data_IF_082288742818
#
_entry.id   IF_082288742818
#
_cell.length_a   1.000
_cell.length_b   1.000
_cell.length_c   1.000
_cell.angle_alpha   90.00
_cell.angle_beta   90.00
_cell.angle_gamma   90.00
#
_symmetry.space_group_name_H-M   'P 1'
#
loop_
_entity.id
_entity.type
_entity.pdbx_description
1 polymer ?
#
# COMPACT_ATOMS: atom_id res chain seq x y z
N UNK A 1 48.46 -24.71 1.42
CA UNK A 1 48.25 -23.23 2.06
C UNK A 1 47.46 -23.04 2.39
N UNK A 2 46.87 -23.03 3.82
CA UNK A 2 45.43 -23.09 4.30
C UNK A 2 45.57 -21.15 4.61
N UNK A 3 44.32 -20.56 3.99
CA UNK A 3 44.32 -18.82 4.31
C UNK A 3 43.78 -18.75 5.62
N UNK A 4 44.59 -17.81 6.42
CA UNK A 4 44.38 -17.47 7.38
C UNK A 4 43.17 -16.46 7.37
N UNK A 5 42.55 -17.18 8.20
CA UNK A 5 41.40 -15.94 8.53
C UNK A 5 41.70 -14.48 9.10
N UNK A 6 41.64 -13.68 8.54
CA UNK A 6 41.97 -12.23 8.53
C UNK A 6 40.93 -11.48 9.39
N UNK A 7 39.86 -12.25 9.69
CA UNK A 7 38.70 -10.90 10.60
C UNK A 7 39.23 -11.23 11.45
N UNK A 8 39.30 -10.22 12.48
CA UNK A 8 39.80 -10.17 14.26
C UNK A 8 38.85 -10.35 14.77
N UNK A 9 37.04 -9.76 14.21
CA UNK A 9 35.77 -9.69 14.35
C UNK A 9 35.98 -11.32 14.58
N UNK A 10 35.16 -12.10 15.65
CA UNK A 10 35.27 -13.95 15.30
C UNK A 10 34.01 -14.10 14.69
N UNK A 11 33.52 -14.90 14.56
CA UNK A 11 31.95 -15.28 13.70
C UNK A 11 30.91 -15.01 14.84
N UNK A 12 29.92 -13.73 14.51
CA UNK A 12 28.90 -13.08 15.47
C UNK A 12 27.58 -13.55 14.69
N UNK A 13 26.78 -14.74 15.30
CA UNK A 13 25.72 -14.92 14.19
C UNK A 13 24.22 -13.26 14.41
N UNK A 14 24.67 -12.35 15.13
CA UNK A 14 23.98 -11.35 14.67
C UNK A 14 24.53 -10.41 14.31
N UNK A 15 25.93 -9.76 14.99
CA UNK A 15 26.97 -9.25 14.20
C UNK A 15 27.61 -9.60 12.71
N UNK A 16 26.85 -10.21 11.90
CA UNK A 16 27.90 -10.58 10.80
C UNK A 16 28.31 -9.52 10.24
N UNK A 17 29.29 -9.63 9.49
CA UNK A 17 29.92 -8.74 8.85
C UNK A 17 29.04 -7.82 7.81
N UNK A 18 28.52 -8.29 6.76
CA UNK A 18 27.73 -7.50 6.33
C UNK A 18 26.58 -6.65 7.34
N UNK A 19 26.08 -7.08 8.38
CA UNK A 19 25.45 -6.29 9.21
C UNK A 19 26.23 -5.21 9.91
N UNK A 20 27.55 -5.28 9.66
CA UNK A 20 28.33 -4.09 11.21
C UNK A 20 28.38 -3.23 9.69
N UNK A 21 28.99 -4.30 8.19
CA UNK A 21 29.30 -2.99 7.42
C UNK A 21 28.08 -2.34 7.41
N UNK A 22 26.86 -2.18 7.19
CA UNK A 22 25.65 -1.95 6.84
C UNK A 22 26.03 -0.66 8.26
N UNK A 23 25.99 -1.04 9.46
CA UNK A 23 26.50 0.24 10.88
C UNK A 23 27.07 1.11 10.53
N UNK A 24 28.21 0.79 9.92
CA UNK A 24 29.57 1.63 9.73
C UNK A 24 28.82 2.95 9.02
N UNK A 25 28.44 1.89 7.37
CA UNK A 25 28.09 2.88 6.56
C UNK A 25 26.74 4.04 7.40
N UNK A 26 25.93 3.53 7.47
CA UNK A 26 24.67 4.45 8.28
C UNK A 26 24.94 5.42 9.60
N UNK A 27 26.61 5.32 10.31
CA UNK A 27 26.82 6.09 10.89
C UNK A 27 27.44 6.98 10.47
N UNK A 28 28.39 6.80 9.16
CA UNK A 28 28.77 7.54 8.69
C UNK A 28 28.11 8.69 7.84
N UNK A 29 27.36 7.91 7.05
CA UNK A 29 26.13 8.86 6.12
C UNK A 29 25.02 9.57 6.77
N UNK A 30 24.85 9.49 8.48
CA UNK A 30 24.07 10.02 9.06
C UNK A 30 22.26 9.50 8.59
N UNK A 31 22.34 8.82 7.57
CA UNK A 31 20.91 9.11 7.07
C UNK A 31 20.85 6.86 6.88
N UNK A 32 19.23 6.59 6.71
CA UNK A 32 19.39 5.24 6.53
C UNK A 32 19.27 5.18 5.33
N UNK A 33 19.80 3.79 4.75
CA UNK A 33 19.95 3.44 3.21
C UNK A 33 18.36 3.32 2.88
N UNK A 34 17.96 4.12 1.82
CA UNK A 34 16.55 3.67 1.69
C UNK A 34 17.21 3.42 0.12
N UNK A 35 16.51 1.63 -0.26
CA UNK A 35 16.64 0.86 -1.11
C UNK A 35 15.23 0.56 -1.61
N UNK A 36 15.30 0.00 -3.03
CA UNK A 36 13.81 -0.25 -3.65
C UNK A 36 13.37 -2.03 -2.81
N UNK A 37 14.77 -2.62 -2.97
CA UNK A 37 14.51 -3.80 -2.72
C UNK A 37 14.15 -4.70 -1.11
N UNK A 38 13.47 -3.99 -0.67
CA UNK A 38 12.75 -4.79 1.22
C UNK A 38 13.84 -4.40 1.78
N UNK A 39 13.64 -5.22 2.97
CA UNK A 39 13.68 -5.43 4.30
C UNK A 39 15.35 -6.17 4.78
N UNK A 40 16.17 -5.35 5.49
CA UNK A 40 17.25 -6.32 4.88
C UNK A 40 17.22 -7.58 6.42
N UNK A 41 15.75 -7.48 6.83
CA UNK A 41 15.92 -8.85 7.80
C UNK A 41 15.62 -10.15 6.47
N UNK A 42 15.43 -11.26 6.91
CA UNK A 42 15.29 -12.84 6.43
C UNK A 42 13.80 -12.63 6.88
N UNK A 43 13.27 -12.53 5.44
CA UNK A 43 11.63 -13.26 5.47
C UNK A 43 11.33 -14.67 5.09
N UNK A 44 10.44 -14.88 5.93
CA UNK A 44 10.17 -16.16 5.85
C UNK A 44 9.77 -16.06 4.28
N UNK A 45 10.27 -17.50 3.66
CA UNK A 45 9.81 -18.23 2.21
C UNK A 45 8.86 -18.55 1.89
N UNK A 46 8.30 -19.18 1.26
CA UNK A 46 7.08 -20.12 0.72
C UNK A 46 7.26 -21.52 1.56
N UNK A 47 8.85 -21.92 1.67
CA UNK A 47 8.97 -23.15 1.68
C UNK A 47 8.91 -23.23 3.75
N UNK A 48 8.86 -21.90 4.40
CA UNK A 48 8.31 -21.95 5.51
C UNK A 48 7.24 -21.75 5.84
N UNK A 49 5.88 -22.02 4.98
CA UNK A 49 4.54 -22.13 4.94
C UNK A 49 3.89 -23.70 5.02
N UNK A 50 3.80 -24.25 5.78
CA UNK A 50 2.79 -25.51 5.72
C UNK A 50 1.40 -24.97 5.58
N UNK A 51 0.43 -25.79 4.72
CA UNK A 51 -0.68 -25.08 4.65
C UNK A 51 -1.39 -26.96 4.86
N UNK A 52 -2.35 -26.74 5.63
CA UNK A 52 -2.91 -28.02 6.85
C UNK A 52 -4.57 -28.22 5.50
N UNK A 53 -4.01 -29.54 5.37
CA UNK A 53 -5.63 -29.79 3.75
C UNK A 53 -6.91 -29.98 4.50
N UNK A 54 -8.09 -29.58 4.39
CA UNK A 54 -8.94 -30.07 4.94
C UNK A 54 -9.13 -31.52 4.59
N UNK A 55 -9.69 -32.02 6.18
CA UNK A 55 -10.00 -33.59 6.24
C UNK A 55 -11.67 -33.93 6.66
N UNK A 56 -11.36 -34.58 7.79
CA UNK A 56 -12.84 -34.71 8.65
C UNK A 56 -13.10 -33.61 9.67
N UNK A 57 -12.53 -32.47 8.83
CA UNK A 57 -13.33 -31.22 9.85
C UNK A 57 -13.81 -30.15 8.83
N UNK A 58 -13.46 -30.43 7.27
CA UNK A 58 -13.62 -29.56 6.43
C UNK A 58 -13.41 -30.45 5.14
N UNK A 59 -14.84 -30.52 4.34
CA UNK A 59 -14.55 -31.89 3.43
C UNK A 59 -14.16 -30.64 2.43
N UNK A 60 -13.48 -31.07 1.25
CA UNK A 60 -12.50 -30.66 0.52
C UNK A 60 -13.39 -30.84 -0.90
N UNK A 61 -13.25 -29.56 -1.74
CA UNK A 61 -14.10 -29.49 -3.11
C UNK A 61 -13.48 -30.67 -3.91
N UNK A 62 -14.55 -31.32 -4.68
CA UNK A 62 -14.05 -32.30 -5.71
C UNK A 62 -13.98 -31.43 -7.02
N UNK A 63 -12.31 -31.37 -7.11
CA UNK A 63 -11.44 -30.42 -8.85
C UNK A 63 -12.20 -30.64 -10.18
N UNK A 64 -13.37 -32.04 -10.24
CA UNK A 64 -14.11 -32.19 -11.36
C UNK A 64 -14.96 -31.77 -11.46
N UNK A 65 -15.89 -32.08 -9.61
CA UNK A 65 -17.23 -31.46 -9.94
C UNK A 65 -17.30 -30.17 -9.42
N UNK A 66 -16.31 -29.40 -8.92
CA UNK A 66 -16.60 -28.13 -8.33
C UNK A 66 -15.43 -27.18 -8.98
N UNK A 67 -15.56 -25.80 -9.28
CA UNK A 67 -14.64 -24.94 -9.54
C UNK A 67 -13.88 -24.48 -8.28
N UNK A 68 -12.73 -24.37 -8.65
CA UNK A 68 -12.49 -23.02 -7.51
C UNK A 68 -12.50 -21.79 -7.86
N UNK A 69 -13.40 -21.15 -6.80
CA UNK A 69 -13.57 -19.65 -7.55
C UNK A 69 -12.41 -18.51 -6.77
N UNK A 70 -11.79 -18.09 -7.33
CA UNK A 70 -10.69 -16.94 -7.40
C UNK A 70 -11.13 -15.71 -6.73
N UNK A 71 -12.74 -15.57 -7.50
CA UNK A 71 -13.30 -14.34 -7.35
C UNK A 71 -13.53 -13.39 -5.81
N UNK A 72 -12.69 -12.35 -5.62
CA UNK A 72 -12.73 -11.75 -4.56
C UNK A 72 -13.48 -10.10 -4.61
N UNK A 73 -14.45 -10.40 -3.40
CA UNK A 73 -15.15 -8.76 -3.17
C UNK A 73 -15.33 -8.17 -1.84
N UNK A 74 -14.57 -7.04 -2.46
CA UNK A 74 -14.40 -5.74 -1.08
C UNK A 74 -15.30 -5.13 -1.02
N UNK A 75 -16.06 -4.85 -0.14
CA UNK A 75 -17.24 -4.33 0.63
C UNK A 75 -18.46 -4.46 0.06
N UNK A 76 -18.49 -5.73 0.19
CA UNK A 76 -20.44 -6.60 -0.02
C UNK A 76 -21.42 -6.02 0.33
N UNK A 77 -21.24 -4.92 0.99
CA UNK A 77 -21.99 -4.36 1.99
C UNK A 77 -22.51 -2.47 1.00
N UNK A 78 -21.53 -2.21 0.04
CA UNK A 78 -21.50 -1.31 -0.35
C UNK A 78 -22.64 -1.52 -1.83
N UNK A 79 -23.25 0.08 -2.19
CA UNK A 79 -24.34 -0.40 -3.43
C UNK A 79 -23.17 -1.12 -4.63
N UNK A 80 -22.11 -0.19 -4.98
CA UNK A 80 -21.24 -1.46 -5.79
C UNK A 80 -20.35 -1.54 -5.03
N UNK A 81 -20.14 -3.32 -4.81
CA UNK A 81 -19.18 -3.41 -4.35
C UNK A 81 -17.94 -3.48 -5.85
N UNK A 82 -16.36 -3.80 -4.95
CA UNK A 82 -15.37 -3.53 -6.05
C UNK A 82 -15.08 -5.52 -5.93
N UNK A 83 -15.14 -5.68 -7.04
CA UNK A 83 -15.18 -7.23 -7.50
C UNK A 83 -14.00 -7.41 -8.35
N UNK A 84 -12.76 -8.32 -7.91
CA UNK A 84 -12.00 -8.78 -8.89
C UNK A 84 -11.65 -10.28 -8.80
N UNK A 85 -11.51 -10.35 -10.14
CA UNK A 85 -11.41 -11.92 -10.45
C UNK A 85 -10.77 -12.69 -9.88
N UNK A 86 -9.63 -11.96 -9.01
CA UNK A 86 -7.95 -12.79 -8.73
C UNK A 86 -8.38 -12.31 -7.29
N UNK A 87 -7.77 -12.74 -6.08
CA UNK A 87 -7.58 -12.41 -5.03
C UNK A 87 -6.22 -11.66 -5.07
N UNK A 88 -5.75 -10.93 -6.24
CA UNK A 88 -4.54 -10.10 -5.83
C UNK A 88 -4.58 -9.11 -6.81
N UNK A 89 -4.53 -7.46 -6.32
CA UNK A 89 -4.48 -6.56 -6.92
C UNK A 89 -3.20 -5.81 -6.41
N UNK A 90 -3.15 -4.96 -7.35
CA UNK A 90 -1.70 -4.08 -7.54
C UNK A 90 -2.09 -2.51 -6.88
N UNK A 91 -1.39 -2.74 -5.08
CA UNK A 91 -1.50 -1.46 -4.50
C UNK A 91 -0.84 -0.46 -4.73
N UNK A 92 -1.42 0.72 -4.14
CA UNK A 92 -1.10 1.76 -4.72
C UNK A 92 0.69 2.95 -4.92
N UNK A 93 0.97 3.04 -5.49
CA UNK A 93 1.96 3.42 -5.88
C UNK A 93 2.30 4.97 -6.40
N UNK A 94 2.69 6.00 -5.94
CA UNK A 94 2.25 7.19 -6.27
C UNK A 94 3.00 7.88 -8.04
N UNK A 95 2.03 8.91 -8.59
CA UNK A 95 2.84 9.02 -9.55
C UNK A 95 3.88 9.98 -8.93
N UNK A 96 5.39 9.92 -9.30
CA UNK A 96 6.42 11.04 -9.12
C UNK A 96 7.26 9.54 -8.47
N UNK A 97 6.93 8.57 -8.20
CA UNK A 97 7.58 7.78 -7.55
C UNK A 97 7.52 6.39 -8.76
N UNK A 98 6.66 6.59 -9.07
CA UNK A 98 6.49 5.42 -10.33
C UNK A 98 6.34 6.76 -11.74
N UNK A 99 7.26 5.86 -12.79
CA UNK A 99 6.57 7.04 -14.10
C UNK A 99 5.02 6.90 -14.55
N UNK A 100 4.94 7.92 -15.53
CA UNK A 100 3.84 8.24 -15.77
C UNK A 100 3.44 6.82 -17.17
N UNK A 101 4.23 6.04 -18.10
CA UNK A 101 4.16 4.65 -18.88
C UNK A 101 3.94 3.58 -17.47
N UNK A 102 4.86 3.77 -16.36
CA UNK A 102 4.38 2.34 -15.41
C UNK A 102 3.47 2.46 -15.02
N UNK A 103 2.53 3.83 -14.32
CA UNK A 103 1.45 3.81 -13.92
C UNK A 103 0.39 3.14 -15.01
N UNK A 104 0.45 3.53 -16.53
CA UNK A 104 -0.53 3.19 -17.55
C UNK A 104 -0.14 1.53 -17.34
N UNK A 105 0.89 1.17 -17.56
CA UNK A 105 1.46 -0.10 -17.95
C UNK A 105 0.69 -1.22 -16.65
N UNK A 106 0.84 -0.67 -15.26
CA UNK A 106 0.29 -1.62 -14.29
C UNK A 106 -1.41 -1.36 -14.59
N UNK A 107 -1.85 -0.29 -15.16
CA UNK A 107 -3.44 -0.10 -15.34
C UNK A 107 -3.66 -1.10 -16.41
N UNK A 108 -3.24 -0.63 -17.45
CA UNK A 108 -3.59 -2.16 -18.55
C UNK A 108 -3.39 -3.50 -17.82
N UNK A 109 -2.25 -4.04 -17.77
CA UNK A 109 -1.85 -4.81 -17.13
C UNK A 109 -3.19 -5.73 -15.76
N UNK A 110 -3.68 -4.57 -14.86
CA UNK A 110 -4.33 -5.07 -14.15
C UNK A 110 -6.07 -5.30 -14.23
N UNK A 111 -6.35 -4.59 -15.67
CA UNK A 111 -7.22 -4.65 -16.25
C UNK A 111 -7.42 -6.11 -17.01
N UNK A 112 -6.51 -6.14 -17.75
CA UNK A 112 -6.47 -7.67 -18.65
C UNK A 112 -6.50 -8.74 -17.43
N UNK A 113 -6.02 -8.32 -16.22
CA UNK A 113 -6.14 -10.01 -15.07
C UNK A 113 -7.31 -9.70 -14.36
N UNK A 114 -8.18 -8.71 -14.53
CA UNK A 114 -9.52 -8.58 -13.88
C UNK A 114 -9.03 -8.16 -12.78
N UNK A 115 -8.47 -7.49 -12.17
CA UNK A 115 -7.99 -7.02 -11.08
C UNK A 115 -8.39 -5.54 -10.97
N UNK A 116 -7.52 -4.87 -9.89
CA UNK A 116 -8.15 -3.33 -9.71
C UNK A 116 -5.94 -2.83 -9.54
N UNK A 117 -6.47 -1.33 -9.57
CA UNK A 117 -5.32 -0.81 -8.95
C UNK A 117 -5.69 0.52 -8.50
N UNK A 118 -4.54 0.72 -7.12
CA UNK A 118 -4.49 2.11 -7.24
C UNK A 118 -3.73 3.13 -7.08
N UNK A 119 -4.27 4.45 -6.54
CA UNK A 119 -3.64 5.83 -7.75
C UNK A 119 -2.78 6.16 -6.84
N UNK A 120 -2.21 5.46 -5.54
CA UNK A 120 -0.85 5.88 -4.66
C UNK A 120 -1.30 7.58 -4.08
N UNK A 121 -0.60 8.04 -3.72
CA UNK A 121 -0.05 9.05 -2.77
C UNK A 121 0.27 10.47 -4.14
N UNK A 122 -0.25 10.18 -5.45
CA UNK A 122 0.20 11.48 -6.21
C UNK A 122 -1.28 11.66 -7.03
N UNK A 123 -2.65 11.19 -7.00
CA UNK A 123 -3.28 11.92 -7.27
C UNK A 123 -3.66 10.88 -8.29
N UNK A 124 -4.76 11.25 -9.59
CA UNK A 124 -5.67 10.62 -10.33
C UNK A 124 -4.72 11.34 -11.35
N UNK A 125 -4.02 10.43 -12.33
CA UNK A 125 -3.72 10.32 -13.45
C UNK A 125 -5.04 10.53 -14.57
N UNK A 126 -5.32 10.91 -15.55
CA UNK A 126 -6.67 10.88 -16.49
C UNK A 126 -6.22 9.49 -17.20
N UNK A 127 -5.24 9.33 -18.07
CA UNK A 127 -4.80 8.00 -18.46
C UNK A 127 -4.97 6.97 -17.42
N UNK A 128 -4.39 6.67 -16.65
CA UNK A 128 -4.48 5.24 -15.17
C UNK A 128 -5.86 5.24 -15.29
N UNK A 129 -6.63 6.31 -14.71
CA UNK A 129 -7.86 6.05 -14.57
C UNK A 129 -8.96 5.66 -16.27
N UNK A 130 -8.51 6.03 -17.11
CA UNK A 130 -9.27 5.54 -18.76
C UNK A 130 -8.63 3.69 -19.03
N UNK A 131 -7.85 3.59 -18.42
CA UNK A 131 -7.17 1.87 -18.56
C UNK A 131 -7.30 1.80 -17.43
N UNK A 132 -7.37 1.80 -16.63
CA UNK A 132 -8.11 0.42 -15.18
C UNK A 132 -9.75 0.89 -15.11
N UNK A 133 -9.83 -0.70 -15.66
CA UNK A 133 -11.52 -1.18 -15.32
C UNK A 133 -12.15 -1.06 -13.82
N UNK A 134 -10.87 -1.10 -12.80
CA UNK A 134 -10.97 -1.20 -11.11
C UNK A 134 -10.23 -0.24 -10.80
N UNK A 135 -10.61 0.91 -10.10
CA UNK A 135 -9.52 2.08 -9.60
C UNK A 135 -9.77 2.20 -8.58
N UNK A 136 -9.18 2.32 -7.21
CA UNK A 136 -9.01 2.77 -6.27
C UNK A 136 -8.30 3.84 -6.21
N UNK A 137 -9.22 4.94 -5.49
CA UNK A 137 -8.21 6.33 -5.07
C UNK A 137 -7.89 6.35 -3.40
N UNK A 138 -6.45 7.00 -3.35
CA UNK A 138 -5.99 6.99 -2.11
C UNK A 138 -6.23 8.31 -1.62
N UNK A 139 -6.45 8.13 -0.01
CA UNK A 139 -6.62 9.47 0.67
C UNK A 139 -5.71 9.51 1.22
N UNK A 140 -4.53 10.22 1.19
CA UNK A 140 -3.58 10.45 2.48
C UNK A 140 -3.16 11.58 3.16
N UNK A 141 -2.61 11.37 4.40
CA UNK A 141 -1.91 12.62 4.88
C UNK A 141 -2.04 14.15 4.55
N UNK A 142 -1.13 14.38 3.48
CA UNK A 142 -1.57 15.80 2.77
C UNK A 142 -2.19 16.18 2.03
N UNK A 143 -3.39 15.20 1.59
CA UNK A 143 -4.09 15.40 0.40
C UNK A 143 -3.98 15.67 -0.89
N UNK A 144 -2.22 15.58 -0.97
CA UNK A 144 -1.95 16.12 -1.84
C UNK A 144 -2.87 15.00 -3.17
N UNK A 145 -2.88 15.94 -4.44
CA UNK A 145 -3.98 15.79 -5.48
C UNK A 145 -5.18 15.35 -5.10
N UNK A 146 -5.74 15.31 -3.84
CA UNK A 146 -6.88 14.73 -3.95
C UNK A 146 -8.46 15.73 -4.47
N UNK A 147 -9.29 14.79 -5.34
CA UNK A 147 -9.91 15.87 -5.77
C UNK A 147 -11.66 15.36 -5.66
N UNK A 148 -12.73 15.62 -5.13
CA UNK A 148 -13.71 15.50 -4.86
C UNK A 148 -14.14 14.72 -6.55
N UNK A 149 -13.88 15.23 -7.21
CA UNK A 149 -14.34 14.95 -8.46
C UNK A 149 -13.58 13.48 -9.11
N UNK A 150 -12.48 13.11 -8.79
CA UNK A 150 -11.78 11.91 -8.70
C UNK A 150 -12.06 10.90 -7.92
N UNK A 151 -12.53 11.19 -6.58
CA UNK A 151 -13.22 10.55 -5.96
C UNK A 151 -14.97 10.19 -6.71
N UNK A 152 -15.46 10.71 -7.13
CA UNK A 152 -16.76 10.11 -7.60
C UNK A 152 -16.22 9.26 -9.06
N UNK A 153 -15.26 9.54 -9.56
CA UNK A 153 -14.82 8.53 -10.47
C UNK A 153 -14.26 6.87 -10.20
N UNK A 154 -13.82 6.91 -8.71
CA UNK A 154 -13.25 5.83 -8.72
C UNK A 154 -14.22 4.77 -8.00
N UNK A 155 -13.85 3.24 -8.01
CA UNK A 155 -14.35 2.12 -7.73
C UNK A 155 -14.29 1.54 -6.34
N UNK A 156 -13.12 2.44 -5.49
CA UNK A 156 -13.10 2.09 -4.04
C UNK A 156 -12.48 3.80 -3.58
N UNK A 157 -12.22 3.47 -2.32
CA UNK A 157 -11.28 5.01 -1.36
C UNK A 157 -10.60 4.14 -0.85
N UNK A 158 -9.11 4.39 -0.74
CA UNK A 158 -8.18 3.74 0.51
C UNK A 158 -7.87 5.00 1.35
N UNK A 159 -8.05 4.97 2.24
CA UNK A 159 -7.25 5.60 3.33
C UNK A 159 -6.51 5.14 3.65
N UNK A 160 -4.81 5.95 3.54
CA UNK A 160 -3.69 5.67 4.40
C UNK A 160 -2.90 5.95 5.55
N UNK A 161 -3.47 5.22 6.24
CA UNK A 161 -3.31 5.40 7.53
C UNK A 161 -1.25 4.86 7.98
N UNK A 162 -1.29 3.93 7.45
CA UNK A 162 -0.06 3.47 6.88
C UNK A 162 1.00 2.31 6.01
N UNK A 163 2.44 2.31 6.41
CA UNK A 163 2.89 1.64 4.81
C UNK A 163 3.85 0.58 5.72
N UNK A 164 4.01 -0.74 4.91
CA UNK A 164 5.11 -1.58 5.58
C UNK A 164 6.49 -0.60 5.68
N UNK A 165 7.24 -0.17 4.44
CA UNK A 165 8.20 0.27 4.08
C UNK A 165 8.59 1.57 4.96
N UNK A 166 7.78 1.80 6.06
CA UNK A 166 7.89 3.33 7.04
C UNK A 166 6.68 3.59 7.78
N UNK A 167 6.80 2.63 9.00
CA UNK A 167 4.98 2.18 9.61
C UNK A 167 5.53 3.85 10.77
N UNK A 168 3.85 4.60 10.92
CA UNK A 168 4.07 5.94 11.28
C UNK A 168 4.94 6.78 10.56
N UNK A 169 5.71 6.87 9.53
CA UNK A 169 5.61 8.39 8.44
C UNK A 169 4.94 8.43 7.60
N UNK A 170 4.76 9.32 7.25
CA UNK A 170 3.94 10.35 5.42
C UNK A 170 5.15 9.70 4.36
N UNK A 171 4.22 9.68 3.43
CA UNK A 171 5.04 10.09 1.88
C UNK A 171 6.35 10.78 1.72
N UNK A 172 7.79 10.45 0.68
CA UNK A 172 8.53 11.43 0.97
C UNK A 172 8.77 11.31 -0.92
N UNK A 173 8.73 12.34 -1.29
CA UNK A 173 9.20 12.54 -2.87
C UNK A 173 10.40 13.60 -2.86
N UNK A 174 12.06 13.66 -3.35
CA UNK A 174 12.63 13.76 -3.31
C UNK A 174 12.40 14.33 -4.69
N UNK A 175 13.10 16.30 -4.26
CA UNK A 175 12.51 17.65 -5.47
C UNK A 175 12.99 17.40 -6.83
N UNK A 176 14.25 16.36 -6.80
CA UNK A 176 14.31 15.58 -8.07
C UNK A 176 13.40 15.17 -9.28
N UNK A 177 12.54 14.35 -8.13
CA UNK A 177 11.58 13.68 -8.91
C UNK A 177 10.69 14.37 -8.72
N UNK A 178 10.15 15.75 -8.57
CA UNK A 178 9.05 16.48 -8.91
C UNK A 178 9.03 17.34 -9.96
N UNK A 179 8.72 16.75 -11.18
CA UNK A 179 8.90 17.51 -12.45
C UNK A 179 7.57 18.35 -11.90
N UNK A 180 7.37 19.17 -13.17
CA UNK A 180 6.32 20.09 -13.27
C UNK A 180 5.08 19.28 -13.31
N UNK A 181 5.32 18.28 -13.91
CA UNK A 181 3.82 17.76 -13.94
C UNK A 181 3.06 17.20 -12.68
N UNK A 182 4.51 16.39 -11.97
CA UNK A 182 4.12 16.24 -10.19
C UNK A 182 3.78 17.43 -9.47
N UNK A 183 4.45 18.51 -9.78
CA UNK A 183 4.20 19.73 -9.34
C UNK A 183 2.62 20.00 -9.62
N UNK A 184 2.27 20.50 -10.84
CA UNK A 184 1.11 21.26 -10.59
C UNK A 184 -0.19 19.89 -10.72
N UNK A 185 -0.09 18.41 -10.45
CA UNK A 185 -1.08 17.71 -9.91
C UNK A 185 -0.84 18.13 -8.32
N UNK A 186 0.11 17.86 -7.87
CA UNK A 186 -0.10 18.10 -6.23
C UNK A 186 -0.31 19.59 -5.95
N UNK A 187 -0.07 20.35 -6.53
CA UNK A 187 -0.77 21.71 -6.81
C UNK A 187 0.65 22.37 -5.48
N UNK A 188 2.09 21.69 -5.90
CA UNK A 188 3.57 22.11 -5.17
C UNK A 188 4.16 22.53 -6.18
N UNK A 189 5.13 23.27 -5.27
CA UNK A 189 6.89 23.58 -6.74
C UNK A 189 7.49 22.74 -7.04
N UNK A 190 7.31 23.04 -8.13
CA UNK A 190 8.77 21.84 -8.62
C UNK A 190 10.16 21.99 -7.90
N UNK A 191 10.72 20.82 -7.90
CA UNK A 191 12.11 20.85 -7.43
C UNK A 191 12.08 20.34 -5.77
N UNK A 192 11.41 21.13 -4.88
CA UNK A 192 10.86 20.80 -3.71
C UNK A 192 10.61 19.94 -3.23
N UNK A 193 11.41 19.32 -2.06
CA UNK A 193 11.04 18.28 -1.45
C UNK A 193 9.86 18.30 -0.98
N UNK A 194 8.86 16.49 -1.11
CA UNK A 194 7.74 16.48 -0.18
C UNK A 194 7.79 15.44 0.67
N UNK A 195 7.42 16.08 2.18
CA UNK A 195 7.08 15.12 3.14
C UNK A 195 5.85 15.54 3.45
N UNK A 196 5.48 14.24 3.85
CA UNK A 196 3.80 14.13 4.10
C UNK A 196 3.93 14.19 5.82
N UNK A 197 3.05 14.71 6.46
CA UNK A 197 2.84 14.18 7.53
C UNK A 197 2.50 12.94 8.10
N UNK A 198 3.10 12.78 9.32
CA UNK A 198 2.81 11.18 9.73
C UNK A 198 1.60 10.77 10.27
N UNK A 199 0.76 11.89 10.82
CA UNK A 199 -0.94 11.61 10.40
C UNK A 199 -1.60 12.49 9.78
N UNK A 200 -2.31 11.89 9.79
CA UNK A 200 -3.90 12.72 9.15
C UNK A 200 -4.06 14.55 9.82
N UNK A 201 -3.51 15.41 9.46
CA UNK A 201 -3.79 16.82 10.06
C UNK A 201 -5.83 17.01 10.65
N UNK A 202 -6.47 16.00 9.99
CA UNK A 202 -7.97 16.50 10.12
C UNK A 202 -8.62 15.60 11.10
N UNK A 203 -7.61 14.39 11.58
CA UNK A 203 -8.49 13.81 12.79
C UNK A 203 -7.50 13.12 13.81
N UNK A 204 -7.67 13.17 14.82
CA UNK A 204 -6.93 12.58 16.00
C UNK A 204 -7.03 11.41 16.54
N UNK A 205 -8.39 10.31 16.65
CA UNK A 205 -8.77 9.15 16.90
C UNK A 205 -9.63 8.29 15.94
N UNK A 206 -10.12 7.76 16.59
CA UNK A 206 -11.08 6.29 15.63
C UNK A 206 -12.87 6.99 15.50
N UNK A 207 -12.93 8.17 16.45
CA UNK A 207 -13.88 8.74 16.48
C UNK A 207 -14.31 9.68 15.33
N UNK A 208 -12.98 10.51 15.43
CA UNK A 208 -12.72 11.47 14.06
C UNK A 208 -12.43 10.41 12.75
N UNK A 209 -11.78 9.67 12.57
CA UNK A 209 -12.00 8.85 11.34
C UNK A 209 -12.63 8.62 11.08
N UNK A 210 -14.05 8.27 11.73
CA UNK A 210 -15.30 7.51 11.40
C UNK A 210 -15.93 8.63 10.92
N UNK A 211 -15.62 9.99 11.58
CA UNK A 211 -16.79 10.99 10.58
C UNK A 211 -15.90 11.07 8.98
N UNK A 212 -14.78 11.14 9.13
CA UNK A 212 -14.19 11.19 7.50
C UNK A 212 -14.28 9.97 6.92
N UNK A 213 -14.60 9.05 7.68
CA UNK A 213 -15.32 7.66 6.32
C UNK A 213 -16.54 8.12 5.71
N UNK A 214 -17.89 8.51 7.11
CA UNK A 214 -19.14 9.14 6.80
C UNK A 214 -18.83 10.21 5.98
N UNK A 215 -18.05 11.43 5.74
CA UNK A 215 -17.75 12.23 4.62
C UNK A 215 -17.51 11.78 3.16
N UNK A 216 -16.71 10.64 3.09
CA UNK A 216 -16.40 10.21 2.15
C UNK A 216 -17.87 9.15 1.47
N UNK A 217 -18.12 8.52 2.19
CA UNK A 217 -19.39 8.09 1.98
C UNK A 217 -20.20 9.15 1.54
N UNK A 218 -21.06 9.91 1.97
CA UNK A 218 -22.09 10.98 1.67
C UNK A 218 -21.20 11.50 0.16
N UNK A 219 -19.98 11.73 -0.20
CA UNK A 219 -18.93 12.91 -1.08
C UNK A 219 -19.64 11.38 -2.31
N UNK A 220 -20.00 10.38 -2.31
CA UNK A 220 -20.19 9.32 -3.25
C UNK A 220 -21.21 8.65 -2.66
N UNK A 221 -21.87 9.22 -2.34
CA UNK A 221 -23.71 8.48 -2.14
C UNK A 221 -23.80 7.03 -1.16
N UNK A 222 -22.40 6.56 -0.97
CA UNK A 222 -22.64 4.97 -0.13
C UNK A 222 -22.54 4.51 -1.41
N UNK A 223 -22.35 4.31 -2.36
CA UNK A 223 -21.70 3.96 -3.98
C UNK A 223 -20.33 2.94 -3.99
N UNK A 224 -19.39 3.29 -3.29
CA UNK A 224 -18.47 2.73 -3.55
C UNK A 224 -18.06 2.15 -2.30
N UNK A 225 -16.94 0.84 -2.07
CA UNK A 225 -16.46 0.40 -0.69
C UNK A 225 -15.04 1.41 -0.09
N UNK A 226 -15.42 1.83 1.06
CA UNK A 226 -13.91 2.14 1.80
C UNK A 226 -13.07 1.41 2.29
N UNK A 227 -11.76 1.32 2.18
CA UNK A 227 -10.60 0.66 2.32
C UNK A 227 -9.94 1.12 3.67
N UNK A 228 -9.66 0.37 4.38
CA UNK A 228 -8.32 1.47 5.61
C UNK A 228 -6.96 0.25 5.33
N UNK A 229 -6.02 1.22 4.85
CA UNK A 229 -4.60 0.61 5.00
C UNK A 229 -3.89 0.84 5.97
N UNK A 230 -2.94 -0.22 6.53
CA UNK A 230 -2.51 0.22 8.14
C UNK A 230 -1.30 -0.24 7.74
N UNK A 231 -0.38 0.22 8.83
CA UNK A 231 0.70 -0.87 8.63
C UNK A 231 0.97 -1.70 9.63
N UNK A 232 2.24 -2.72 9.67
CA UNK A 232 2.18 -4.09 10.88
C UNK A 232 2.99 -3.36 11.50
N UNK A 233 2.17 -2.85 12.85
CA UNK A 233 2.58 -2.36 14.45
C UNK A 233 1.92 -3.47 15.00
N UNK A 234 0.83 -2.92 15.87
CA UNK A 234 0.34 -3.55 17.20
C UNK A 234 -1.31 -4.24 16.19
N UNK A 235 -1.15 -4.92 15.35
CA UNK A 235 -2.06 -5.19 14.30
C UNK A 235 -3.32 -5.82 15.47
N UNK A 236 -3.46 -6.37 16.29
CA UNK A 236 -4.44 -6.71 17.04
C UNK A 236 -5.18 -5.53 17.52
N UNK A 237 -5.00 -4.37 18.31
CA UNK A 237 -4.94 -3.10 18.67
C UNK A 237 -5.65 -2.61 17.05
N UNK A 238 -4.94 -2.02 16.58
CA UNK A 238 -5.04 -1.24 15.19
C UNK A 238 -6.60 -1.63 15.14
N UNK A 239 -6.10 -3.04 14.25
CA UNK A 239 -7.79 -3.76 13.52
C UNK A 239 -9.06 -3.39 14.50
N UNK A 240 -9.14 -3.52 16.08
CA UNK A 240 -9.68 -3.51 16.87
C UNK A 240 -10.32 -1.86 17.10
N UNK A 241 -9.46 -0.93 16.54
CA UNK A 241 -9.83 0.30 16.41
C UNK A 241 -10.25 0.81 14.76
N UNK A 242 -9.52 0.48 13.83
CA UNK A 242 -9.90 0.49 12.62
C UNK A 242 -11.68 -0.04 12.19
N UNK A 243 -11.94 -1.40 12.66
CA UNK A 243 -13.40 -1.82 12.77
C UNK A 243 -14.29 -0.90 13.27
N UNK A 244 -14.12 -0.24 14.60
CA UNK A 244 -14.64 0.83 14.71
C UNK A 244 -15.35 1.86 13.77
N UNK A 245 -14.45 2.39 13.11
CA UNK A 245 -14.58 3.60 12.52
C UNK A 245 -15.65 3.34 11.22
N UNK A 246 -16.03 2.31 10.75
CA UNK A 246 -17.16 1.72 9.96
C UNK A 246 -16.47 1.36 8.47
N UNK A 247 -15.42 0.76 7.96
CA UNK A 247 -14.35 0.52 6.64
C UNK A 247 -15.17 -0.61 6.41
N UNK A 248 -15.16 -0.29 5.12
CA UNK A 248 -15.77 -2.05 4.40
C UNK A 248 -14.65 -2.85 4.11
N UNK A 249 -13.38 -2.21 4.17
CA UNK A 249 -12.26 -3.86 4.25
C UNK A 249 -10.63 -2.70 4.92
N UNK A 250 -10.28 -3.75 5.67
CA UNK A 250 -9.30 -3.50 6.11
C UNK A 250 -7.94 -4.18 5.96
N UNK A 251 -6.73 -3.35 5.32
CA UNK A 251 -5.29 -4.40 4.98
C UNK A 251 -3.83 -3.55 5.25
#
# INVERSE_FOLDING_TARGET
MARKNKSVLGESFIFKPEVIDDIHIKSELGRYRMRGFSLFKKIPTWDDLTFMPGTLTRFVIEGYREKCETKTVIGPKAKRPLELDIPIYITGMSFGALSYEAKTALARGATMAGTATCSGEGGMIPDERRYSSKWLYQCIQSRYGFNPHHLRLADGCEFFIGQGCKVGLGGHLMGQKVTDQVAEMRSLPAGIDQRSPARHPDWLGPDDLALKIDEIREATNGEIPIQLKLGAARVYDDVRMAIKTGPDSIY
#
